data_IF_597622992738
#
_entry.id   IF_597622992738
#
_cell.length_a   1.000
_cell.length_b   1.000
_cell.length_c   1.000
_cell.angle_alpha   90.00
_cell.angle_beta   90.00
_cell.angle_gamma   90.00
#
_symmetry.space_group_name_H-M   'P 1'
#
loop_
_entity.id
_entity.type
_entity.pdbx_description
1 polymer ?
#
# COMPACT_ATOMS: atom_id res chain seq x y z
N UNK A 1 21.59 2.25 -5.01
CA UNK A 1 22.21 1.17 -4.56
C UNK A 1 21.22 1.15 -3.31
N UNK A 2 20.58 -0.13 -2.84
CA UNK A 2 20.03 -0.52 -1.29
C UNK A 2 20.79 -1.02 -0.72
N UNK A 3 20.66 -0.61 0.49
CA UNK A 3 21.92 -0.68 1.57
C UNK A 3 21.65 -1.60 2.56
N UNK A 4 21.83 -2.24 3.45
CA UNK A 4 21.41 -3.09 4.66
C UNK A 4 20.70 -1.72 5.48
N UNK A 5 20.87 -0.44 5.69
CA UNK A 5 20.32 0.36 5.94
C UNK A 5 18.75 0.76 5.93
N UNK A 6 18.97 0.51 4.26
CA UNK A 6 17.53 0.86 4.04
C UNK A 6 16.51 -0.48 3.88
N UNK A 7 16.98 -1.52 4.16
CA UNK A 7 15.98 -2.76 4.89
C UNK A 7 15.84 -3.20 5.99
N UNK A 8 16.86 -2.68 6.78
CA UNK A 8 16.48 -2.70 8.36
C UNK A 8 16.06 -1.55 9.08
N UNK A 9 15.95 0.27 8.65
CA UNK A 9 15.24 0.97 9.22
C UNK A 9 14.58 2.10 8.02
N UNK A 10 13.34 1.25 7.40
CA UNK A 10 12.98 1.90 6.25
C UNK A 10 12.56 3.15 6.84
N UNK A 11 12.36 4.19 5.81
CA UNK A 11 12.07 5.61 6.37
C UNK A 11 10.48 5.43 6.44
N UNK A 12 10.07 6.29 7.15
CA UNK A 12 8.89 6.92 7.35
C UNK A 12 8.47 7.96 6.61
N UNK A 13 6.65 8.18 6.48
CA UNK A 13 6.55 8.99 5.79
C UNK A 13 6.48 10.37 6.79
N UNK A 14 6.19 10.39 7.87
CA UNK A 14 6.00 11.53 8.81
C UNK A 14 4.25 11.31 9.11
N UNK A 15 3.28 10.66 8.32
CA UNK A 15 2.40 10.44 8.79
C UNK A 15 2.01 9.22 9.45
N UNK A 16 1.61 9.52 10.95
CA UNK A 16 1.13 8.77 11.23
C UNK A 16 -0.37 7.51 11.13
N UNK A 17 -0.92 7.63 10.27
CA UNK A 17 -1.84 6.76 9.11
C UNK A 17 -1.73 6.03 8.61
N UNK A 18 -0.60 6.20 8.00
CA UNK A 18 0.61 5.33 6.98
C UNK A 18 1.76 4.85 8.18
N UNK A 19 2.42 5.23 8.65
CA UNK A 19 3.19 4.87 9.62
C UNK A 19 3.46 3.89 10.48
N UNK A 20 1.89 4.12 11.15
CA UNK A 20 1.35 3.30 11.61
C UNK A 20 0.90 1.93 11.38
N UNK A 21 1.16 1.50 10.25
CA UNK A 21 0.43 0.04 9.58
C UNK A 21 1.61 -0.46 8.98
N UNK A 22 3.01 0.18 8.97
CA UNK A 22 3.88 -0.03 8.44
C UNK A 22 4.86 -1.30 9.06
N UNK A 23 4.64 -2.67 9.22
CA UNK A 23 5.31 -4.07 9.72
C UNK A 23 7.13 -3.67 9.23
N UNK A 24 7.42 -4.96 9.81
CA UNK A 24 8.80 -5.00 9.86
C UNK A 24 9.38 -5.74 8.44
N UNK A 25 8.48 -6.06 7.63
CA UNK A 25 8.26 -6.64 6.16
C UNK A 25 7.69 -7.52 5.79
N UNK A 26 7.80 -8.02 4.90
CA UNK A 26 8.75 -8.01 3.57
C UNK A 26 8.80 -6.78 2.78
N UNK A 27 10.11 -6.43 2.95
CA UNK A 27 10.28 -5.50 1.65
C UNK A 27 10.54 -5.49 0.37
N UNK A 28 9.46 -5.90 -0.43
CA UNK A 28 9.11 -6.54 -1.31
C UNK A 28 10.07 -5.52 -2.37
N UNK A 29 9.77 -4.21 -2.06
CA UNK A 29 10.87 -3.52 -3.06
C UNK A 29 12.40 -3.99 -2.84
N UNK A 30 12.95 -4.50 -1.73
CA UNK A 30 14.33 -4.57 -1.47
C UNK A 30 14.70 -6.01 -2.50
N UNK A 31 13.57 -6.67 -2.87
CA UNK A 31 13.91 -8.05 -3.84
C UNK A 31 15.08 -7.60 -5.16
N UNK A 32 15.66 -8.90 -4.89
CA UNK A 32 17.19 -8.49 -5.69
C UNK A 32 17.36 -9.75 -6.29
N UNK A 33 17.45 -10.05 -7.69
CA UNK A 33 17.38 -9.15 -8.48
C UNK A 33 15.79 -8.22 -8.60
N UNK A 34 15.90 -7.16 -9.03
CA UNK A 34 14.66 -6.26 -8.91
C UNK A 34 13.84 -6.64 -9.79
N UNK A 35 12.90 -6.82 -9.90
CA UNK A 35 11.50 -7.15 -10.73
C UNK A 35 10.45 -6.81 -10.43
N UNK A 36 9.32 -6.23 -11.16
CA UNK A 36 7.72 -5.94 -10.89
C UNK A 36 6.98 -7.03 -10.37
N UNK A 37 7.23 -8.24 -10.59
CA UNK A 37 6.59 -9.37 -10.43
C UNK A 37 6.53 -10.25 -9.06
N UNK A 38 5.28 -10.09 -8.00
CA UNK A 38 5.58 -11.19 -6.91
C UNK A 38 4.60 -12.77 -7.62
N UNK A 39 5.43 -13.76 -7.20
CA UNK A 39 4.75 -15.20 -8.00
C UNK A 39 3.81 -15.84 -6.77
N UNK A 40 3.05 -16.12 -6.67
CA UNK A 40 1.68 -16.44 -5.98
C UNK A 40 1.89 -18.47 -6.19
N UNK A 41 1.30 -19.26 -5.05
CA UNK A 41 0.90 -20.58 -5.75
C UNK A 41 0.23 -20.77 -4.45
N UNK A 42 -0.87 -21.94 -4.91
CA UNK A 42 -1.79 -22.77 -4.28
C UNK A 42 -1.07 -24.26 -4.43
N UNK A 43 0.20 -24.68 -4.68
CA UNK A 43 0.86 -25.49 -4.49
C UNK A 43 1.40 -25.91 -3.28
N UNK A 44 1.25 -26.98 -2.54
CA UNK A 44 1.93 -27.10 -1.65
C UNK A 44 3.42 -27.48 -1.46
N UNK A 45 4.36 -26.92 -0.69
CA UNK A 45 5.22 -27.25 -0.57
C UNK A 45 6.03 -27.38 0.80
N UNK A 46 7.38 -27.75 0.94
CA UNK A 46 7.93 -27.95 2.45
C UNK A 46 8.77 -26.53 2.90
N UNK A 47 8.51 -25.75 2.58
CA UNK A 47 8.76 -24.17 2.86
C UNK A 47 8.32 -24.04 3.41
N UNK A 48 7.63 -24.25 4.25
CA UNK A 48 6.60 -23.75 5.88
C UNK A 48 6.85 -24.94 6.91
N UNK A 49 7.97 -25.41 6.84
CA UNK A 49 7.99 -26.50 7.84
C UNK A 49 8.51 -25.96 8.65
N UNK A 50 8.66 -25.20 8.89
CA UNK A 50 9.51 -24.34 10.49
C UNK A 50 7.78 -23.74 11.11
N UNK A 51 6.71 -23.74 10.08
CA UNK A 51 5.42 -23.06 10.85
C UNK A 51 4.57 -24.32 11.18
N UNK A 52 5.04 -25.88 11.55
CA UNK A 52 4.09 -26.76 11.68
C UNK A 52 4.96 -26.83 13.64
N UNK A 53 4.04 -27.26 13.93
CA UNK A 53 4.26 -27.09 15.65
C UNK A 53 4.41 -26.06 16.62
N UNK A 54 4.29 -24.72 15.59
CA UNK A 54 4.74 -23.32 15.78
C UNK A 54 3.46 -22.41 15.03
N UNK A 55 2.96 -22.52 14.63
CA UNK A 55 1.91 -21.98 14.30
C UNK A 55 0.51 -22.50 13.19
N UNK A 56 1.05 -23.75 13.05
CA UNK A 56 -0.13 -24.84 12.57
C UNK A 56 -0.04 -26.08 13.13
N UNK A 57 -1.07 -26.50 13.27
CA UNK A 57 -0.41 -28.23 14.36
C UNK A 57 -0.19 -28.95 13.31
N UNK A 58 -0.19 -29.35 11.83
CA UNK A 58 -0.01 -30.17 11.32
C UNK A 58 0.80 -29.70 10.15
N UNK A 59 1.01 -30.13 8.77
CA UNK A 59 1.13 -29.57 7.55
C UNK A 59 -0.15 -29.08 6.97
N UNK A 60 0.28 -28.02 5.94
CA UNK A 60 -1.31 -27.42 5.52
C UNK A 60 -2.03 -28.21 4.71
N UNK A 61 -3.05 -28.45 4.93
CA UNK A 61 -3.93 -28.41 3.26
C UNK A 61 -3.79 -27.16 2.27
N UNK A 62 -4.56 -28.05 0.63
CA UNK A 62 -4.52 -26.91 -0.37
C UNK A 62 -5.82 -26.14 -0.41
N UNK A 63 -5.91 -25.02 -0.85
CA UNK A 63 -6.93 -24.16 -0.66
C UNK A 63 -7.89 -25.05 -1.68
N UNK A 64 -9.37 -24.61 -1.28
CA UNK A 64 -10.20 -25.41 -2.58
C UNK A 64 -10.58 -23.97 -3.61
N UNK A 65 -11.26 -24.35 -4.54
CA UNK A 65 -11.52 -23.85 -5.65
C UNK A 65 -12.46 -22.31 -4.91
N UNK A 66 -12.93 -22.28 -4.14
CA UNK A 66 -13.95 -20.81 -3.87
C UNK A 66 -12.78 -19.94 -2.97
N UNK A 67 -11.44 -20.54 -2.37
CA UNK A 67 -10.52 -19.96 -1.47
C UNK A 67 -9.63 -19.25 -2.54
N UNK A 68 -8.97 -19.81 -3.42
CA UNK A 68 -8.17 -19.97 -4.20
C UNK A 68 -8.90 -18.69 -5.72
N UNK A 69 -10.65 -18.70 -5.72
CA UNK A 69 -10.89 -18.25 -6.17
C UNK A 69 -10.93 -16.16 -5.63
N UNK A 70 -11.26 -16.31 -4.21
CA UNK A 70 -11.08 -15.19 -3.17
C UNK A 70 -9.45 -14.57 -3.29
N UNK A 71 -8.80 -15.25 -3.05
CA UNK A 71 -7.02 -14.77 -3.18
C UNK A 71 -7.06 -14.45 -4.45
N UNK A 72 -7.05 -14.78 -5.89
CA UNK A 72 -7.27 -14.55 -6.85
C UNK A 72 -7.64 -13.04 -7.33
N UNK A 73 -8.97 -13.06 -6.85
CA UNK A 73 -9.24 -11.22 -6.33
C UNK A 73 -9.17 -10.56 -5.82
N UNK A 74 -8.30 -10.85 -4.28
CA UNK A 74 -7.83 -10.34 -3.61
C UNK A 74 -6.28 -9.46 -4.23
N UNK A 75 -5.62 -10.73 -5.20
CA UNK A 75 -4.46 -10.28 -5.34
C UNK A 75 -4.36 -8.92 -6.73
N UNK A 76 -5.73 -9.19 -7.22
CA UNK A 76 -6.24 -8.38 -8.32
C UNK A 76 -6.39 -6.86 -7.89
N UNK A 77 -7.33 -6.92 -6.41
CA UNK A 77 -7.46 -5.75 -5.65
C UNK A 77 -5.74 -5.01 -5.33
N UNK A 78 -5.12 -5.96 -4.92
CA UNK A 78 -3.49 -5.39 -4.56
C UNK A 78 -2.59 -5.32 -5.89
N UNK A 79 -2.84 -5.61 -7.16
CA UNK A 79 -2.07 -5.13 -8.19
C UNK A 79 -2.58 -4.05 -8.50
N UNK A 80 -4.20 -3.47 -8.31
CA UNK A 80 -4.04 -2.05 -9.00
C UNK A 80 -3.94 -1.12 -7.79
N UNK A 81 -3.92 -1.06 -6.16
CA UNK A 81 -3.26 -0.64 -5.22
C UNK A 81 -2.27 -0.03 -5.60
N UNK A 82 -0.87 -0.95 -5.79
CA UNK A 82 0.60 -1.25 -5.93
C UNK A 82 0.98 -1.29 -7.09
N UNK A 83 0.29 -1.06 -8.07
CA UNK A 83 0.90 -1.95 -9.48
C UNK A 83 1.96 -2.75 -10.00
N UNK A 84 1.94 -3.57 -8.18
CA UNK A 84 2.68 -5.26 -8.67
C UNK A 84 1.56 -5.83 -9.66
N UNK A 85 2.70 -6.87 -10.76
CA UNK A 85 2.01 -8.13 -11.25
C UNK A 85 2.10 -9.58 -10.49
N UNK A 86 0.66 -10.06 -9.95
CA UNK A 86 0.83 -10.95 -9.54
C UNK A 86 0.58 -12.64 -10.49
N UNK A 87 1.19 -12.92 -10.49
CA UNK A 87 1.74 -14.38 -11.05
C UNK A 87 1.63 -15.51 -10.48
N UNK A 88 0.73 -16.39 -11.22
CA UNK A 88 -0.12 -18.10 -10.26
C UNK A 88 1.42 -18.67 -10.87
N UNK A 89 2.78 -19.41 -9.50
CA UNK A 89 3.94 -20.15 -10.26
C UNK A 89 2.93 -22.06 -9.90
N UNK A 90 3.63 -22.39 -10.85
CA UNK A 90 3.19 -24.08 -10.78
C UNK A 90 3.67 -25.01 -9.47
N UNK A 91 4.51 -24.08 -8.81
CA UNK A 91 5.48 -24.65 -7.75
C UNK A 91 5.47 -24.10 -6.87
N UNK A 92 5.86 -24.24 -5.39
CA UNK A 92 6.22 -23.52 -4.36
C UNK A 92 7.74 -22.98 -4.25
N UNK A 93 8.77 -23.47 -4.96
CA UNK A 93 10.34 -23.41 -5.07
C UNK A 93 10.16 -22.21 -5.71
N UNK A 94 9.36 -21.52 -6.42
CA UNK A 94 9.42 -20.45 -7.42
C UNK A 94 8.50 -19.44 -7.02
N UNK A 95 7.46 -19.34 -6.16
CA UNK A 95 6.63 -18.86 -5.22
C UNK A 95 6.87 -17.42 -4.58
N UNK A 96 6.74 -16.74 -4.25
CA UNK A 96 6.89 -15.92 -3.21
C UNK A 96 5.41 -15.22 -2.05
N UNK A 97 4.56 -15.84 -2.36
CA UNK A 97 3.22 -15.94 -1.64
C UNK A 97 2.63 -17.11 -1.90
N UNK A 98 2.58 -17.99 -0.59
CA UNK A 98 2.18 -19.64 -0.40
C UNK A 98 1.07 -19.14 0.12
N UNK A 99 -0.41 -20.27 -0.65
CA UNK A 99 -1.54 -20.19 0.41
C UNK A 99 -2.06 -21.75 1.04
N UNK A 100 -2.13 -22.14 2.07
CA UNK A 100 -2.98 -22.78 2.76
C UNK A 100 -3.69 -22.65 3.59
N UNK A 101 -4.24 -24.09 4.11
CA UNK A 101 -5.27 -24.09 5.11
C UNK A 101 -4.75 -25.10 6.11
N UNK A 102 -5.56 -25.15 7.38
CA UNK A 102 -4.90 -25.94 8.33
C UNK A 102 -5.58 -25.35 9.94
N UNK A 103 -5.12 -26.15 10.91
CA UNK A 103 -5.61 -25.95 12.02
C UNK A 103 -4.62 -24.79 12.87
N UNK A 104 -4.83 -23.79 13.15
CA UNK A 104 -4.21 -22.73 13.44
C UNK A 104 -3.70 -22.43 14.90
N UNK A 105 -2.79 -22.40 15.48
CA UNK A 105 -2.72 -22.19 17.25
C UNK A 105 -4.07 -21.05 17.53
N UNK A 106 -4.37 -21.59 18.72
CA UNK A 106 -5.61 -20.51 18.79
C UNK A 106 -6.83 -20.33 18.71
N UNK A 107 -7.52 -20.27 19.92
CA UNK A 107 -8.84 -20.65 19.32
C UNK A 107 -10.26 -19.59 18.71
N UNK A 108 -9.25 -18.10 18.63
CA UNK A 108 -9.34 -16.87 18.32
C UNK A 108 -8.60 -16.51 16.84
N UNK A 109 -7.95 -17.51 16.18
CA UNK A 109 -6.68 -16.78 14.92
C UNK A 109 -7.70 -17.27 13.87
N UNK A 110 -8.42 -16.86 12.99
CA UNK A 110 -8.62 -16.91 11.85
C UNK A 110 -7.76 -17.04 10.64
N UNK A 111 -6.95 -16.41 10.21
CA UNK A 111 -5.72 -16.61 9.73
C UNK A 111 -4.41 -16.03 10.32
N UNK A 112 -3.51 -16.27 9.65
CA UNK A 112 -2.06 -15.99 10.05
C UNK A 112 -1.01 -16.02 8.51
N UNK A 113 -0.50 -14.90 9.08
CA UNK A 113 0.98 -14.71 7.99
C UNK A 113 1.93 -14.52 8.25
N UNK A 114 2.75 -16.44 7.85
CA UNK A 114 4.01 -16.39 8.15
C UNK A 114 5.27 -16.03 7.29
N UNK A 115 5.69 -14.59 7.60
CA UNK A 115 6.72 -13.93 6.85
C UNK A 115 7.98 -14.63 7.15
N UNK A 116 9.20 -15.12 6.04
CA UNK A 116 10.56 -15.65 6.29
C UNK A 116 11.08 -14.61 5.31
N UNK A 117 12.59 -13.90 5.27
CA UNK A 117 13.45 -13.20 4.65
C UNK A 117 14.99 -13.18 4.81
N UNK A 118 15.30 -13.16 4.21
CA UNK A 118 16.81 -13.16 4.35
C UNK A 118 17.92 -11.67 3.19
N UNK A 119 18.44 -11.56 3.46
CA UNK A 119 19.85 -10.87 2.13
C UNK A 119 21.19 -11.13 2.30
N UNK A 120 22.00 -11.36 1.89
CA UNK A 120 23.26 -11.23 1.34
C UNK A 120 23.70 -9.85 0.89
N UNK A 121 24.60 -9.29 1.52
CA UNK A 121 25.96 -7.76 1.30
C UNK A 121 26.66 -8.13 0.74
N UNK A 122 27.50 -6.77 0.43
CA UNK A 122 28.87 -6.30 0.51
C UNK A 122 29.18 -5.92 1.87
N UNK A 123 30.11 -6.59 2.58
CA UNK A 123 30.85 -6.05 3.96
C UNK A 123 31.62 -4.79 3.66
N UNK A 124 32.01 -4.18 2.62
CA UNK A 124 33.08 -3.28 2.39
C UNK A 124 31.92 -1.99 2.36
N UNK A 125 31.18 -2.57 0.94
CA UNK A 125 30.16 -1.14 1.32
C UNK A 125 29.07 -1.10 1.13
N UNK A 126 27.96 -2.54 2.42
CA UNK A 126 26.67 -2.65 3.20
C UNK A 126 26.17 -2.25 1.97
N UNK A 127 26.30 -3.17 0.55
CA UNK A 127 25.36 -3.18 -0.61
C UNK A 127 24.81 -4.15 -0.87
N UNK A 128 23.38 -4.36 -1.16
CA UNK A 128 22.70 -5.92 -0.76
C UNK A 128 22.99 -6.12 -2.01
N UNK A 129 22.99 -7.47 -1.94
CA UNK A 129 23.78 -8.28 -3.36
C UNK A 129 22.03 -9.26 -3.48
N UNK A 130 21.37 -9.78 -2.40
CA UNK A 130 20.40 -10.57 -2.75
C UNK A 130 19.46 -10.10 -1.94
N UNK A 131 18.16 -10.12 -2.14
CA UNK A 131 17.28 -10.07 -0.66
C UNK A 131 15.89 -11.09 -1.41
N UNK A 132 15.43 -11.69 -0.56
CA UNK A 132 14.68 -12.87 -0.66
C UNK A 132 13.52 -12.91 0.11
N UNK A 133 12.15 -13.20 -0.04
CA UNK A 133 11.09 -13.18 1.04
C UNK A 133 10.22 -14.18 0.75
N UNK A 134 9.37 -15.10 1.18
CA UNK A 134 8.09 -15.59 1.43
C UNK A 134 7.28 -15.81 2.59
N UNK A 135 6.31 -15.16 1.81
CA UNK A 135 4.51 -15.03 2.83
C UNK A 135 3.96 -16.02 2.40
N UNK A 136 3.89 -16.89 3.74
CA UNK A 136 2.84 -17.75 3.74
C UNK A 136 1.52 -17.32 4.16
N UNK A 137 0.51 -17.48 3.79
CA UNK A 137 -0.90 -16.79 4.02
C UNK A 137 -1.60 -18.17 4.48
N UNK A 138 -1.88 -18.75 5.78
CA UNK A 138 -3.01 -19.43 6.16
C UNK A 138 -4.39 -19.46 6.60
N UNK A 139 -5.30 -20.10 6.58
CA UNK A 139 -6.61 -19.92 6.90
C UNK A 139 -7.08 -21.16 7.76
N UNK A 140 -7.67 -20.64 9.12
CA UNK A 140 -7.74 -22.03 9.55
C UNK A 140 -9.56 -22.25 9.27
N UNK A 141 -8.79 -23.89 9.19
CA UNK A 141 -10.48 -24.88 8.58
C UNK A 141 -10.84 -25.49 10.10
N UNK A 142 -10.71 -25.01 11.35
CA UNK A 142 -11.15 -25.94 12.34
C UNK A 142 -12.20 -25.59 12.99
N UNK A 143 -11.75 -24.26 13.85
CA UNK A 143 -12.69 -23.03 14.41
C UNK A 143 -13.65 -21.82 13.40
N UNK A 144 -12.60 -21.47 12.29
CA UNK A 144 -13.23 -20.88 11.47
C UNK A 144 -13.69 -21.50 10.11
N UNK A 145 -14.11 -22.82 9.98
CA UNK A 145 -14.24 -23.78 8.75
C UNK A 145 -15.37 -22.86 7.89
N UNK A 146 -16.31 -22.66 9.06
CA UNK A 146 -17.74 -22.32 8.46
C UNK A 146 -17.78 -20.84 7.80
N UNK A 147 -16.72 -20.10 8.20
CA UNK A 147 -16.23 -18.38 7.42
C UNK A 147 -15.22 -18.76 6.53
N UNK A 148 -14.23 -19.82 6.94
CA UNK A 148 -13.01 -19.90 5.82
C UNK A 148 -13.12 -20.81 4.67
N UNK A 149 -14.33 -21.43 4.61
CA UNK A 149 -14.66 -22.62 3.52
C UNK A 149 -15.25 -21.96 2.48
N UNK A 150 -15.66 -21.30 2.38
CA UNK A 150 -16.27 -20.02 0.86
C UNK A 150 -16.20 -18.87 1.37
N UNK A 151 -14.94 -18.08 1.34
CA UNK A 151 -14.73 -17.13 1.19
C UNK A 151 -15.23 -16.24 -0.03
N UNK A 152 -16.01 -15.12 0.08
CA UNK A 152 -16.56 -14.46 -1.17
C UNK A 152 -16.51 -12.88 -0.48
N UNK A 153 -16.78 -11.54 -1.40
CA UNK A 153 -16.91 -10.62 -0.95
C UNK A 153 -17.78 -10.00 -0.06
N UNK A 154 -17.66 -9.15 1.26
CA UNK A 154 -18.53 -9.07 1.94
C UNK A 154 -18.89 -10.33 3.01
N UNK A 155 -17.94 -11.28 3.17
CA UNK A 155 -18.21 -12.27 3.84
C UNK A 155 -16.79 -12.04 4.93
N UNK A 156 -16.93 -12.44 6.09
CA UNK A 156 -15.40 -12.61 7.17
C UNK A 156 -14.50 -13.26 6.69
N UNK A 157 -15.00 -14.72 5.99
CA UNK A 157 -13.81 -14.76 5.32
C UNK A 157 -12.69 -14.48 4.33
N UNK A 158 -13.65 -13.64 3.56
CA UNK A 158 -13.08 -12.70 2.24
C UNK A 158 -12.22 -12.15 3.18
N UNK A 159 -12.98 -11.15 4.22
CA UNK A 159 -11.92 -9.99 4.87
C UNK A 159 -10.83 -10.27 5.74
N UNK A 160 -10.59 -11.36 6.22
CA UNK A 160 -9.42 -12.31 6.67
C UNK A 160 -8.42 -12.62 5.71
N UNK A 161 -8.78 -13.01 4.47
CA UNK A 161 -8.33 -12.95 3.08
C UNK A 161 -7.50 -12.09 3.09
N UNK A 162 -7.89 -10.61 3.35
CA UNK A 162 -7.53 -9.13 2.80
C UNK A 162 -6.93 -8.76 3.79
N UNK A 163 -7.02 -9.01 5.15
CA UNK A 163 -6.01 -8.95 6.27
C UNK A 163 -4.91 -9.72 6.28
N UNK A 164 -4.73 -10.89 5.70
CA UNK A 164 -3.48 -11.52 5.80
C UNK A 164 -2.79 -11.23 4.79
N UNK A 165 -3.63 -11.04 3.34
CA UNK A 165 -2.41 -10.85 2.44
C UNK A 165 -2.03 -8.97 2.82
N UNK A 166 -3.03 -8.39 3.50
CA UNK A 166 -2.10 -6.85 3.97
C UNK A 166 -0.27 -7.32 4.84
N UNK A 167 -0.89 -8.03 5.30
CA UNK A 167 0.53 -8.59 6.42
C UNK A 167 1.63 -9.25 5.07
N UNK A 168 1.02 -10.09 4.26
CA UNK A 168 2.03 -10.18 3.34
C UNK A 168 2.70 -9.92 2.08
N UNK A 169 1.86 -8.19 2.21
CA UNK A 169 2.54 -7.06 1.72
C UNK A 169 2.80 -6.09 2.65
N UNK A 170 3.13 -6.22 3.66
CA UNK A 170 4.56 -5.16 4.61
C UNK A 170 3.29 -4.32 5.68
N UNK A 171 2.11 -4.58 5.59
CA UNK A 171 1.43 -4.05 6.60
C UNK A 171 1.21 -4.38 7.81
N UNK A 172 1.19 -4.05 8.77
CA UNK A 172 1.01 -4.51 10.75
C UNK A 172 -0.48 -4.01 11.39
N UNK A 173 -0.28 -4.49 12.57
CA UNK A 173 -1.72 -3.87 13.00
C UNK A 173 -1.69 -2.60 13.67
N UNK A 174 -2.15 -2.10 13.61
CA UNK A 174 -2.20 -0.05 14.04
C UNK A 174 -2.54 -0.20 15.69
N UNK A 175 -2.47 -1.50 16.09
CA UNK A 175 -2.03 -1.40 17.35
C UNK A 175 -0.82 -1.91 18.19
N UNK A 176 0.32 -2.25 17.37
CA UNK A 176 1.45 -2.94 17.52
C UNK A 176 2.79 -1.84 17.39
N UNK A 177 3.80 -2.23 18.31
CA UNK A 177 5.22 -1.76 17.93
C UNK A 177 5.02 0.23 18.40
N UNK A 178 5.78 0.73 17.93
CA UNK A 178 6.08 2.23 18.45
C UNK A 178 4.86 3.16 18.11
N UNK A 179 5.06 3.40 16.53
CA UNK A 179 4.11 4.51 16.00
C UNK A 179 2.59 3.51 15.06
N UNK A 180 1.27 4.14 16.47
CA UNK A 180 0.41 3.43 16.53
C UNK A 180 -0.79 4.22 15.92
N UNK A 181 -1.89 4.06 15.29
CA UNK A 181 -3.18 4.60 14.87
C UNK A 181 -3.85 5.49 16.81
N UNK A 182 -4.31 6.20 16.64
CA UNK A 182 -5.17 6.94 17.77
C UNK A 182 -6.18 5.56 18.29
N UNK A 183 -6.86 5.20 19.18
CA UNK A 183 -7.60 4.39 19.41
C UNK A 183 -8.84 4.63 19.21
N UNK A 184 -9.13 5.63 18.19
CA UNK A 184 -10.61 6.01 17.81
C UNK A 184 -10.43 6.21 16.40
N UNK A 185 -9.20 5.41 15.93
CA UNK A 185 -9.17 5.49 14.65
C UNK A 185 -8.65 3.95 14.12
N UNK A 186 -8.36 3.34 15.77
CA UNK A 186 -8.05 1.77 15.72
C UNK A 186 -9.45 1.08 15.33
N UNK A 187 -9.79 0.88 14.25
CA UNK A 187 -10.88 0.09 13.93
C UNK A 187 -11.27 0.11 12.23
N UNK A 188 -11.57 -0.90 12.01
CA UNK A 188 -12.33 -1.26 10.42
C UNK A 188 -12.49 -0.30 9.29
N UNK A 189 -13.02 1.00 9.89
CA UNK A 189 -13.32 1.46 9.01
C UNK A 189 -11.98 2.63 8.60
N UNK A 190 -11.06 2.64 9.44
CA UNK A 190 -9.83 3.50 8.83
C UNK A 190 -8.57 2.23 8.25
N UNK A 191 -8.41 0.88 8.83
CA UNK A 191 -7.31 0.17 8.67
C UNK A 191 -8.06 -1.10 8.79
N UNK A 192 -8.29 -2.23 7.58
CA UNK A 192 -8.28 -3.60 7.68
C UNK A 192 -8.27 -4.11 8.72
N UNK A 193 -6.58 -3.84 9.00
CA UNK A 193 -5.46 -4.51 9.63
C UNK A 193 -5.82 -4.42 11.76
N UNK A 194 -7.53 -3.93 11.48
CA UNK A 194 -7.58 -3.37 12.64
C UNK A 194 -8.44 -4.77 13.20
N UNK A 195 -8.16 -4.88 14.70
CA UNK A 195 -9.21 -6.14 15.26
C UNK A 195 -10.68 -5.42 15.99
N UNK A 196 -10.51 -4.05 15.82
CA UNK A 196 -12.16 -3.78 16.28
C UNK A 196 -12.78 -3.09 15.12
N UNK A 197 -13.78 -4.14 15.48
CA UNK A 197 -15.08 -4.33 13.73
C UNK A 197 -15.97 -3.50 13.78
N UNK A 198 -16.17 -2.88 12.32
CA UNK A 198 -16.89 -1.47 12.66
C UNK A 198 -18.34 -1.72 11.09
N UNK A 199 -19.06 -2.09 11.62
CA UNK A 199 -20.34 -2.61 10.28
C UNK A 199 -20.03 -3.80 10.25
N UNK A 200 -21.04 -4.51 9.19
CA UNK A 200 -20.11 -5.56 7.74
C UNK A 200 -19.06 -6.09 7.99
N UNK A 201 -18.88 -6.89 7.33
CA UNK A 201 -17.53 -7.64 6.64
C UNK A 201 -17.07 -6.86 5.67
N UNK A 202 -15.52 -6.42 5.75
CA UNK A 202 -14.84 -5.56 4.49
C UNK A 202 -14.85 -6.14 2.95
N UNK A 203 -15.20 -5.82 1.57
CA UNK A 203 -14.76 -6.21 0.61
C UNK A 203 -13.83 -5.48 -0.03
N UNK A 204 -12.98 -4.35 0.48
CA UNK A 204 -11.94 -4.20 -0.03
C UNK A 204 -10.61 -3.26 1.40
N UNK A 205 -9.55 -2.96 0.80
CA UNK A 205 -8.69 -2.71 2.00
C UNK A 205 -9.63 -1.21 2.40
N UNK A 206 -9.24 -0.71 3.71
CA UNK A 206 -9.85 0.81 4.00
C UNK A 206 -8.72 1.90 3.95
N UNK A 207 -9.35 2.76 4.16
CA UNK A 207 -8.62 4.01 3.57
C UNK A 207 -7.07 4.05 3.98
N UNK A 208 -6.64 3.91 5.21
CA UNK A 208 -5.18 3.65 5.97
C UNK A 208 -4.45 2.87 5.42
N UNK A 209 -4.83 1.84 5.25
CA UNK A 209 -4.37 0.63 4.41
C UNK A 209 -4.29 0.60 2.82
N UNK A 210 -4.96 1.41 2.11
CA UNK A 210 -4.44 1.84 1.14
C UNK A 210 -3.19 3.27 0.83
N UNK A 211 -3.46 3.97 1.65
CA UNK A 211 -2.20 5.41 2.12
C UNK A 211 -1.14 4.23 2.14
N UNK A 212 -1.05 3.53 2.95
CA UNK A 212 0.09 2.92 3.63
C UNK A 212 0.91 1.90 2.34
N UNK A 213 -0.32 1.21 1.40
CA UNK A 213 0.53 0.13 0.34
C UNK A 213 0.72 1.10 -0.61
N UNK A 214 0.11 2.20 -0.69
CA UNK A 214 0.60 3.40 -1.68
C UNK A 214 2.13 3.89 -1.61
N UNK A 215 2.36 3.99 -0.24
CA UNK A 215 3.66 4.34 0.25
C UNK A 215 4.51 3.72 0.01
N UNK A 216 4.40 2.18 0.66
CA UNK A 216 5.55 0.98 -0.10
C UNK A 216 5.75 1.21 -1.46
N UNK A 217 4.82 1.11 -2.50
CA UNK A 217 4.65 0.96 -3.70
C UNK A 217 4.73 1.33 -4.83
N UNK A 218 4.33 2.25 -4.58
CA UNK A 218 3.79 4.11 -5.36
C UNK A 218 3.09 3.63 -6.23
N UNK A 219 1.90 2.83 -6.62
CA UNK A 219 0.98 2.12 -7.54
C UNK A 219 1.69 2.31 -8.94
N UNK A 220 2.57 2.25 -8.65
CA UNK A 220 3.63 1.80 -9.95
C UNK A 220 4.74 0.55 -9.85
N UNK A 221 4.44 -0.21 -8.71
CA UNK A 221 5.26 -1.52 -8.58
C UNK A 221 6.66 -1.62 -7.74
N UNK A 222 7.32 -2.96 -8.02
CA UNK A 222 8.34 -2.89 -7.08
C UNK A 222 9.82 -2.32 -7.48
N UNK A 223 9.61 -2.07 -8.92
CA UNK A 223 10.44 -1.27 -9.59
C UNK A 223 10.14 -0.17 -9.83
N UNK A 224 9.43 0.77 -9.72
CA UNK A 224 9.13 1.90 -9.57
C UNK A 224 9.80 3.10 -9.63
N UNK A 225 9.19 4.43 -9.85
CA UNK A 225 10.02 5.62 -9.62
C UNK A 225 9.70 6.25 -7.95
N UNK A 226 8.34 5.91 -7.34
CA UNK A 226 7.39 6.11 -6.27
C UNK A 226 7.29 5.08 -4.76
N UNK A 227 7.02 5.34 -3.70
CA UNK A 227 6.85 4.64 -3.05
C UNK A 227 8.50 4.58 -1.85
N UNK A 228 8.59 3.32 -1.10
CA UNK A 228 9.95 3.48 -0.58
C UNK A 228 11.19 2.86 -1.13
N UNK A 229 12.09 3.40 -1.22
CA UNK A 229 13.40 3.14 -0.83
C UNK A 229 13.89 3.89 -2.92
N UNK A 230 12.06 4.46 -2.79
CA UNK A 230 12.86 5.29 -4.16
C UNK A 230 12.99 6.81 -3.75
N UNK A 231 13.53 7.92 -5.38
CA UNK A 231 13.59 9.35 -4.38
C UNK A 231 12.79 10.44 -3.93
N UNK A 232 11.22 9.27 -5.04
CA UNK A 232 9.94 10.18 -5.38
C UNK A 232 8.94 9.18 -4.05
N UNK A 233 8.04 9.78 -3.52
CA UNK A 233 6.94 8.99 -2.65
C UNK A 233 5.76 9.34 -3.18
N UNK A 234 4.77 8.44 -2.69
CA UNK A 234 3.09 8.48 -3.21
C UNK A 234 2.38 8.58 -1.65
N UNK A 235 2.09 9.80 -1.85
CA UNK A 235 1.91 10.09 -0.20
C UNK A 235 0.23 10.76 -0.01
N UNK A 236 -0.63 9.70 0.65
CA UNK A 236 -2.00 9.76 0.61
C UNK A 236 -2.70 10.24 1.87
N UNK A 237 -3.45 11.59 2.09
CA UNK A 237 -3.63 12.40 3.40
C UNK A 237 -5.27 11.49 4.07
N UNK A 238 -5.90 12.20 4.95
CA UNK A 238 -7.20 11.51 5.49
C UNK A 238 -8.10 11.97 4.86
N UNK A 239 -9.42 12.22 5.46
CA UNK A 239 -10.69 12.92 5.44
C UNK A 239 -10.57 14.29 5.69
N UNK A 240 -9.45 14.40 6.51
CA UNK A 240 -9.60 15.54 7.34
C UNK A 240 -8.50 16.61 6.72
N UNK A 241 -8.13 17.95 7.41
CA UNK A 241 -7.00 18.71 6.85
C UNK A 241 -5.48 17.89 7.26
N UNK A 242 -4.92 17.72 6.50
CA UNK A 242 -3.72 17.10 6.31
C UNK A 242 -2.72 18.23 5.75
N UNK A 243 -1.18 17.80 6.52
CA UNK A 243 -0.03 18.31 5.72
C UNK A 243 0.64 17.32 4.80
N UNK A 244 0.80 17.57 3.75
CA UNK A 244 1.76 16.32 3.19
C UNK A 244 2.98 17.17 2.46
N UNK A 245 3.93 16.43 2.68
CA UNK A 245 5.59 17.03 2.08
C UNK A 245 6.27 16.38 1.44
N UNK A 246 6.06 16.18 -0.02
CA UNK A 246 6.93 15.00 -0.85
C UNK A 246 8.77 15.17 -0.29
N UNK A 247 9.14 16.08 -0.31
CA UNK A 247 10.39 16.22 -0.13
C UNK A 247 11.62 15.77 -1.43
N UNK A 248 12.36 15.54 -1.76
CA UNK A 248 13.07 15.40 -3.21
C UNK A 248 12.76 14.01 -4.10
N UNK A 249 12.67 14.53 -5.12
CA UNK A 249 12.51 13.39 -6.20
C UNK A 249 10.76 13.90 -6.45
N UNK A 250 10.40 13.10 -7.19
CA UNK A 250 9.03 13.12 -8.27
C UNK A 250 7.75 12.79 -7.59
N UNK A 251 7.02 13.38 -6.53
CA UNK A 251 6.38 13.11 -5.79
C UNK A 251 5.03 12.97 -6.44
N UNK A 252 3.77 12.11 -5.55
CA UNK A 252 2.55 12.36 -5.98
C UNK A 252 1.68 12.38 -4.58
N UNK A 253 1.09 13.67 -4.86
CA UNK A 253 0.24 13.78 -3.36
C UNK A 253 -1.07 13.93 -3.68
N UNK A 254 -1.81 13.18 -2.39
CA UNK A 254 -3.53 12.91 -2.67
C UNK A 254 -3.93 13.68 -1.23
N UNK A 255 -3.91 14.97 -1.04
CA UNK A 255 -4.86 15.09 -0.01
C UNK A 255 -6.00 14.54 0.25
N UNK A 256 -6.53 14.15 -0.63
CA UNK A 256 -8.45 13.54 -0.33
C UNK A 256 -9.16 14.97 0.11
N UNK A 257 -10.26 14.45 1.06
CA UNK A 257 -11.28 15.19 1.60
C UNK A 257 -10.49 16.29 2.27
N UNK A 258 -10.66 17.44 2.36
CA UNK A 258 -10.21 18.42 3.74
C UNK A 258 -10.03 19.91 3.56
N UNK A 259 -8.98 20.38 4.09
CA UNK A 259 -8.29 21.41 3.58
C UNK A 259 -6.83 21.57 3.78
N UNK A 260 -6.52 21.14 2.94
CA UNK A 260 -5.40 20.13 2.71
C UNK A 260 -3.77 21.28 2.33
N UNK A 261 -2.68 21.40 2.65
CA UNK A 261 -0.93 21.68 2.49
C UNK A 261 -0.65 20.64 1.90
N UNK A 262 -0.40 20.96 0.83
CA UNK A 262 0.72 19.91 -0.48
C UNK A 262 2.00 20.34 -0.84
N UNK A 263 2.80 20.02 -0.55
CA UNK A 263 3.80 20.81 -0.30
C UNK A 263 4.94 19.62 -1.26
N UNK A 264 5.12 19.60 -2.66
CA UNK A 264 5.81 18.62 -3.53
C UNK A 264 7.44 18.79 -3.28
N UNK A 265 7.72 20.01 -2.71
CA UNK A 265 9.48 20.07 -2.43
C UNK A 265 10.22 20.45 -3.53
N UNK A 266 11.17 19.42 -3.91
CA UNK A 266 12.05 19.60 -5.33
C UNK A 266 11.84 18.69 -6.05
N UNK A 267 11.40 18.99 -7.17
CA UNK A 267 11.47 17.83 -8.21
C UNK A 267 10.26 18.14 -9.44
N UNK A 268 9.42 17.02 -9.77
CA UNK A 268 8.67 17.43 -10.59
C UNK A 268 7.27 16.60 -9.92
N UNK A 269 6.56 17.34 -9.44
CA UNK A 269 5.38 16.66 -8.62
C UNK A 269 4.34 17.25 -8.92
N UNK A 270 3.43 16.19 -8.71
CA UNK A 270 1.50 16.00 -9.06
C UNK A 270 1.21 15.89 -8.01
N UNK A 271 -0.12 16.90 -7.77
CA UNK A 271 -1.25 16.86 -7.17
C UNK A 271 -2.22 16.05 -7.47
N UNK A 272 -2.86 15.17 -6.75
CA UNK A 272 -4.11 14.25 -7.34
C UNK A 272 -5.38 14.66 -6.78
N UNK A 273 -6.31 14.97 -7.63
CA UNK A 273 -7.96 15.32 -6.97
C UNK A 273 -8.92 14.31 -7.73
N UNK A 274 -10.08 14.13 -6.96
CA UNK A 274 -11.02 13.20 -7.94
C UNK A 274 -11.49 14.09 -8.78
N UNK A 275 -12.42 13.24 -9.25
CA UNK A 275 -13.46 13.45 -10.24
C UNK A 275 -12.84 14.37 -11.23
N UNK A 276 -13.34 15.55 -11.96
CA UNK A 276 -13.51 16.01 -13.26
C UNK A 276 -12.31 17.32 -12.61
N UNK A 277 -11.44 17.90 -13.96
CA UNK A 277 -11.22 19.16 -14.05
C UNK A 277 -12.20 20.45 -13.83
N UNK A 278 -13.27 20.02 -14.62
CA UNK A 278 -14.14 21.19 -14.05
C UNK A 278 -14.97 21.70 -12.73
N UNK A 279 -14.78 20.73 -11.95
CA UNK A 279 -15.31 20.70 -10.96
C UNK A 279 -14.83 21.79 -9.60
N UNK A 280 -13.67 22.38 -10.29
CA UNK A 280 -12.46 22.48 -9.33
C UNK A 280 -12.12 24.01 -10.06
N UNK A 281 -12.08 25.21 -8.75
CA UNK A 281 -11.22 26.44 -9.38
C UNK A 281 -10.19 26.47 -8.75
N UNK A 282 -9.25 27.26 -9.54
CA UNK A 282 -7.53 27.20 -9.10
C UNK A 282 -7.44 28.58 -8.80
N UNK A 283 -7.07 28.89 -7.95
CA UNK A 283 -6.36 30.66 -7.73
C UNK A 283 -5.08 30.41 -7.21
N UNK A 284 -4.47 31.36 -8.20
CA UNK A 284 -2.98 31.87 -8.02
C UNK A 284 -2.63 32.43 -6.48
N UNK A 285 -2.33 32.18 -5.32
CA UNK A 285 -1.76 33.24 -4.56
C UNK A 285 -0.72 34.52 -4.98
N UNK A 286 -1.06 35.35 -3.68
CA UNK A 286 0.20 36.64 -3.80
C UNK A 286 1.47 35.98 -3.94
N UNK A 287 1.80 34.91 -2.65
CA UNK A 287 3.07 34.04 -2.25
C UNK A 287 3.84 33.24 -3.04
N UNK A 288 3.15 32.63 -4.52
CA UNK A 288 3.05 32.11 -5.24
C UNK A 288 2.93 30.31 -4.89
N UNK A 289 1.55 30.83 -3.96
CA UNK A 289 1.19 28.95 -4.06
C UNK A 289 -0.12 29.08 -4.89
N UNK A 290 -0.72 28.01 -5.32
CA UNK A 290 -1.88 27.79 -5.50
C UNK A 290 -3.19 27.31 -4.76
N UNK A 291 -4.52 27.77 -4.62
CA UNK A 291 -5.61 27.55 -3.82
C UNK A 291 -6.45 26.48 -5.27
N UNK A 292 -6.75 24.91 -4.63
CA UNK A 292 -7.34 24.40 -5.44
C UNK A 292 -8.56 24.10 -4.37
N UNK A 293 -10.12 24.62 -5.12
CA UNK A 293 -11.41 24.45 -4.48
C UNK A 293 -12.34 24.02 -5.03
N UNK A 294 -13.02 22.87 -4.54
CA UNK A 294 -13.72 21.88 -5.16
C UNK A 294 -14.14 20.78 -4.55
N UNK A 295 -14.18 19.33 -5.48
CA UNK A 295 -14.88 18.26 -4.61
C UNK A 295 -14.13 18.14 -3.37
N UNK A 296 -13.28 17.95 -3.39
CA UNK A 296 -11.96 16.64 -1.84
C UNK A 296 -11.62 18.38 -1.15
N UNK A 297 -12.31 19.56 -1.26
CA UNK A 297 -12.53 20.60 -0.25
C UNK A 297 -11.59 22.00 -0.99
N UNK A 298 -10.57 22.73 0.06
CA UNK A 298 -10.23 23.68 -0.30
C UNK A 298 -8.39 23.56 0.01
N UNK A 299 -7.31 23.23 -0.94
CA UNK A 299 -6.22 22.90 -0.66
C UNK A 299 -5.17 24.53 -0.67
N UNK A 300 -4.10 24.04 -0.41
CA UNK A 300 -3.24 24.94 -0.62
C UNK A 300 -1.98 24.32 -0.86
N UNK A 301 -1.15 24.61 -2.56
CA UNK A 301 -0.49 23.83 -3.48
C UNK A 301 1.02 24.51 -3.20
N UNK A 302 1.97 24.17 -2.70
CA UNK A 302 3.21 24.84 -3.21
C UNK A 302 4.11 23.36 -3.87
N UNK A 303 5.03 24.25 -4.50
CA UNK A 303 6.42 23.36 -5.13
C UNK A 303 5.59 22.32 -6.46
N UNK A 304 4.88 22.69 -6.84
CA UNK A 304 3.66 21.52 -7.30
C UNK A 304 4.15 21.91 -8.47
N UNK A 305 4.33 20.69 -10.22
CA UNK A 305 4.21 21.22 -11.83
C UNK A 305 3.03 20.51 -12.15
N UNK A 306 2.22 19.96 -11.48
CA UNK A 306 0.73 19.04 -11.92
C UNK A 306 -0.21 18.82 -11.23
N UNK A 307 -1.18 19.02 -11.63
CA UNK A 307 -3.04 18.50 -11.22
C UNK A 307 -3.09 17.41 -11.91
N UNK A 308 -3.17 16.49 -11.13
CA UNK A 308 -4.03 15.24 -11.79
C UNK A 308 -5.35 15.34 -11.83
N UNK A 309 -6.57 15.00 -12.78
CA UNK A 309 -7.90 14.72 -12.62
C UNK A 309 -8.10 13.41 -12.82
N UNK A 310 -9.77 13.28 -12.84
CA UNK A 310 -9.80 11.66 -13.39
C UNK A 310 -9.69 11.99 -15.26
N UNK A 311 -10.09 13.37 -14.96
CA UNK A 311 -10.13 13.25 -17.04
C UNK A 311 -8.52 14.07 -17.61
N UNK A 312 -8.54 14.32 -16.90
CA UNK A 312 -7.22 15.06 -17.67
C UNK A 312 -5.83 15.28 -16.74
N UNK A 313 -4.62 15.53 -16.85
CA UNK A 313 -3.46 16.12 -15.94
C UNK A 313 -2.96 17.50 -16.52
N UNK A 314 -3.39 18.61 -16.15
CA UNK A 314 -2.74 19.52 -16.16
C UNK A 314 -1.41 20.44 -15.81
N UNK A 315 -0.47 21.12 -16.46
CA UNK A 315 0.38 21.89 -15.68
C UNK A 315 0.33 22.87 -14.51
N UNK A 316 0.88 23.29 -13.53
CA UNK A 316 0.47 24.59 -13.02
C UNK A 316 1.92 24.91 -13.01
N UNK A 317 1.86 26.66 -13.94
CA UNK A 317 2.70 27.02 -14.44
C UNK A 317 2.99 28.56 -13.58
N UNK A 318 3.96 28.42 -12.61
CA UNK A 318 4.33 29.42 -11.56
C UNK A 318 3.99 30.89 -12.51
N UNK A 319 3.38 31.52 -11.75
CA UNK A 319 3.62 32.76 -12.51
C UNK A 319 4.88 33.33 -12.35
N UNK A 320 5.87 33.85 -13.30
CA UNK A 320 6.95 34.22 -12.95
C UNK A 320 6.91 35.98 -13.36
N UNK A 321 7.32 36.23 -11.93
CA UNK A 321 6.82 37.41 -11.07
C UNK A 321 6.75 38.38 -12.76
N UNK A 322 5.74 38.78 -12.57
CA UNK A 322 5.25 40.00 -13.55
C UNK A 322 3.54 40.28 -14.10
N UNK A 323 2.79 40.32 -13.84
CA UNK A 323 1.76 41.08 -13.79
C UNK A 323 1.15 41.12 -15.65
N UNK A 324 1.01 39.97 -15.50
CA UNK A 324 -0.13 39.12 -16.97
C UNK A 324 -1.46 39.33 -16.25
N UNK A 325 -2.36 39.37 -17.17
CA UNK A 325 -4.29 39.12 -16.38
C UNK A 325 -4.34 37.50 -16.90
N UNK A 326 -4.31 36.16 -16.24
CA UNK A 326 -4.51 35.39 -16.31
C UNK A 326 -5.75 35.05 -17.38
N UNK A 327 -5.04 35.08 -18.96
CA UNK A 327 -5.91 33.96 -19.56
C UNK A 327 -6.24 33.05 -19.98
N UNK A 328 -7.56 32.36 -20.04
CA UNK A 328 -8.47 30.98 -20.11
C UNK A 328 -7.23 30.48 -21.16
N UNK A 329 -6.28 29.38 -20.56
CA UNK A 329 -6.07 28.68 -22.05
C UNK A 329 -7.04 28.04 -22.50
N UNK A 330 -7.24 28.46 -23.45
CA UNK A 330 -8.67 27.32 -24.76
C UNK A 330 -7.27 26.59 -25.61
N UNK A 331 -6.93 25.54 -24.82
CA UNK A 331 -6.10 24.05 -25.90
C UNK A 331 -6.95 23.79 -26.90
N UNK A 332 -7.02 24.77 -28.01
CA UNK A 332 -7.21 24.41 -29.49
C UNK A 332 -6.92 22.75 -29.51
N UNK A 333 -8.09 21.77 -29.77
CA UNK A 333 -8.16 20.51 -29.83
C UNK A 333 -7.52 20.35 -31.46
N UNK A 334 -6.48 19.14 -32.02
CA UNK A 334 -7.11 18.56 -33.01
C UNK A 334 -6.73 17.16 -32.65
#
# INVERSE_FOLDING_TARGET
MTTVSDVTNPALSGLIHIDGLLGDGPGWNWVAPARNTLYYTFALDAGNSADVGTIIAASPDGFNAFQQAAAVQALGRLAQITGINFVEASTGANADIHFGVGNLFGTNTSGYTSIKWGYTFDSTSNVIQTYTADAYVYLDMVEFSASNAQPSAGTSGYQVMLHELGHAMGLKHPFEGSLKLDPAENNTTYSLMSYTQVGGPRTDYAPYDIAALSYLYGADGLGGALGQGSAGHYLVGTATADNLVGGPGNDVLVGRTGTDTLDGGAGIDTAVFSGLRAQYNLVANANGSFSVIGLDGQDTLTNMEFLRFDDQTVPLSQPIGNNLPIGTITLAGT
#
